data_IF_865360291915
#
_entry.id   IF_865360291915
#
_cell.length_a   1.000
_cell.length_b   1.000
_cell.length_c   1.000
_cell.angle_alpha   90.00
_cell.angle_beta   90.00
_cell.angle_gamma   90.00
#
_symmetry.space_group_name_H-M   'P 1'
#
loop_
_entity.id
_entity.type
_entity.pdbx_description
1 polymer ?
#
# COMPACT_ATOMS: atom_id res chain seq x y z
N UNK A 1 32.78 -39.48 -41.48
CA UNK A 1 32.45 -38.81 -40.34
C UNK A 1 32.49 -37.39 -40.30
N UNK A 2 31.52 -36.62 -40.28
CA UNK A 2 31.60 -35.26 -39.75
C UNK A 2 31.78 -34.85 -38.67
N UNK A 3 32.67 -34.16 -38.41
CA UNK A 3 32.82 -33.67 -36.62
C UNK A 3 32.25 -32.21 -37.14
N UNK A 4 31.41 -32.13 -35.97
CA UNK A 4 30.97 -31.20 -35.40
C UNK A 4 31.65 -30.32 -34.46
N UNK A 5 32.08 -29.18 -35.65
CA UNK A 5 32.64 -28.16 -34.69
C UNK A 5 31.82 -27.86 -33.69
N UNK A 6 32.69 -27.80 -32.66
CA UNK A 6 32.49 -26.68 -31.31
C UNK A 6 32.60 -25.56 -31.26
N UNK A 7 31.84 -24.46 -31.46
CA UNK A 7 32.29 -23.31 -31.57
C UNK A 7 32.19 -22.80 -30.23
N UNK A 8 33.01 -22.25 -29.29
CA UNK A 8 32.97 -21.88 -28.41
C UNK A 8 32.72 -20.25 -28.71
N UNK A 9 32.11 -19.85 -27.14
CA UNK A 9 31.67 -18.36 -27.16
C UNK A 9 33.31 -17.90 -27.18
N UNK A 10 33.52 -16.46 -27.90
CA UNK A 10 34.56 -15.67 -27.25
C UNK A 10 34.31 -14.91 -25.88
N UNK A 11 35.64 -14.83 -25.44
CA UNK A 11 35.68 -13.72 -24.31
C UNK A 11 35.06 -12.96 -24.18
N UNK A 12 35.37 -11.53 -25.31
CA UNK A 12 35.00 -10.54 -25.74
C UNK A 12 33.62 -10.74 -25.71
N UNK A 13 32.97 -11.51 -26.51
CA UNK A 13 31.38 -11.76 -26.24
C UNK A 13 30.77 -12.04 -25.00
N UNK A 14 31.07 -12.74 -24.01
CA UNK A 14 30.96 -12.84 -22.68
C UNK A 14 31.15 -11.05 -21.80
N UNK A 15 32.23 -10.25 -22.40
CA UNK A 15 32.39 -9.16 -21.83
C UNK A 15 31.43 -8.00 -22.23
N UNK A 16 31.34 -8.37 -23.84
CA UNK A 16 30.09 -6.97 -24.01
C UNK A 16 28.84 -7.34 -23.53
N UNK A 17 28.79 -8.23 -23.16
CA UNK A 17 26.84 -9.13 -22.75
C UNK A 17 27.04 -8.49 -21.35
N UNK A 18 28.15 -8.64 -20.67
CA UNK A 18 27.61 -7.73 -19.10
C UNK A 18 27.77 -6.05 -18.99
N UNK A 19 28.65 -5.67 -20.01
CA UNK A 19 28.49 -4.21 -20.64
C UNK A 19 27.21 -3.44 -20.68
N UNK A 20 26.72 -4.40 -21.42
CA UNK A 20 25.70 -3.97 -22.04
C UNK A 20 24.08 -3.84 -20.88
N UNK A 21 24.54 -5.45 -20.05
CA UNK A 21 23.54 -5.52 -18.94
C UNK A 21 23.64 -4.54 -17.65
N UNK A 22 24.69 -4.26 -18.05
CA UNK A 22 25.54 -3.09 -16.25
C UNK A 22 24.99 -1.60 -17.05
N UNK A 23 24.91 -1.22 -18.46
CA UNK A 23 24.35 -0.38 -18.68
C UNK A 23 22.59 0.10 -18.51
N UNK A 24 22.10 -1.06 -19.11
CA UNK A 24 20.69 -1.44 -18.79
C UNK A 24 20.26 -1.44 -17.45
N UNK A 25 20.49 -2.21 -16.20
CA UNK A 25 20.73 -1.78 -14.87
C UNK A 25 20.43 -0.34 -14.59
N UNK A 26 21.75 0.38 -14.38
CA UNK A 26 21.77 1.23 -14.10
C UNK A 26 20.27 2.37 -14.64
N UNK A 27 20.34 2.18 -15.82
CA UNK A 27 19.14 3.30 -16.23
C UNK A 27 17.59 2.76 -15.63
N UNK A 28 17.99 1.39 -15.30
CA UNK A 28 16.32 0.95 -15.54
C UNK A 28 15.86 0.71 -13.80
N UNK A 29 16.90 0.49 -12.89
CA UNK A 29 17.06 0.31 -11.79
C UNK A 29 16.36 1.44 -10.79
N UNK A 30 16.57 3.25 -10.81
CA UNK A 30 15.81 4.09 -10.73
C UNK A 30 14.57 4.12 -10.56
N UNK A 31 14.34 3.85 -12.04
CA UNK A 31 12.49 4.13 -12.43
C UNK A 31 11.56 2.59 -11.85
N UNK A 32 11.80 1.46 -11.72
CA UNK A 32 11.78 0.48 -11.37
C UNK A 32 10.88 0.79 -9.77
N UNK A 33 12.20 1.30 -9.00
CA UNK A 33 12.03 1.72 -7.61
C UNK A 33 11.30 3.04 -7.21
N UNK A 34 10.97 3.53 -8.23
CA UNK A 34 9.56 4.86 -8.37
C UNK A 34 8.26 4.11 -8.26
N UNK A 35 8.05 3.23 -9.31
CA UNK A 35 6.98 2.52 -9.56
C UNK A 35 6.42 2.00 -8.19
N UNK A 36 7.59 0.86 -8.00
CA UNK A 36 7.58 0.16 -6.46
C UNK A 36 6.54 1.36 -5.32
N UNK A 37 7.05 1.98 -5.40
CA UNK A 37 6.89 3.42 -4.52
C UNK A 37 5.55 4.00 -4.48
N UNK A 38 5.34 4.17 -5.66
CA UNK A 38 3.94 4.84 -6.47
C UNK A 38 2.43 3.93 -6.30
N UNK A 39 2.90 2.56 -6.46
CA UNK A 39 1.81 1.38 -6.63
C UNK A 39 1.58 1.18 -4.78
N UNK A 40 2.55 1.63 -4.20
CA UNK A 40 2.17 1.13 -2.60
C UNK A 40 1.48 2.21 -2.22
N UNK A 41 1.63 3.49 -2.73
CA UNK A 41 0.96 4.73 -2.45
C UNK A 41 -0.80 4.68 -3.30
N UNK A 42 -0.51 4.04 -4.64
CA UNK A 42 -2.14 3.74 -5.25
C UNK A 42 -2.65 2.74 -4.33
N UNK A 43 -2.13 1.29 -3.56
CA UNK A 43 -3.09 0.24 -2.75
C UNK A 43 -3.30 0.95 -1.51
N UNK A 44 -2.95 1.78 -1.10
CA UNK A 44 -3.07 2.49 0.22
C UNK A 44 -4.02 3.60 0.38
N UNK A 45 -3.91 4.41 -1.27
CA UNK A 45 -5.08 5.38 -1.06
C UNK A 45 -6.35 4.37 -1.34
N UNK A 46 -6.04 3.08 -2.71
CA UNK A 46 -7.68 2.32 -2.76
C UNK A 46 -8.04 1.85 -1.21
N UNK A 47 -7.31 1.69 -0.05
CA UNK A 47 -7.92 0.94 1.05
C UNK A 47 -8.32 2.47 2.09
N UNK A 48 -7.68 3.30 1.63
CA UNK A 48 -7.97 5.18 2.54
C UNK A 48 -9.71 4.74 1.84
N UNK A 49 -9.86 4.87 0.73
CA UNK A 49 -11.20 5.17 -0.07
C UNK A 49 -12.32 4.34 0.69
N UNK A 50 -11.93 2.83 0.63
CA UNK A 50 -12.60 1.64 1.17
C UNK A 50 -13.39 1.97 2.61
N UNK A 51 -11.99 2.56 3.79
CA UNK A 51 -11.99 2.98 5.33
C UNK A 51 -13.09 4.05 5.04
N UNK A 52 -13.19 5.18 3.98
CA UNK A 52 -14.17 6.14 4.41
C UNK A 52 -15.36 6.31 3.53
N UNK A 53 -15.67 5.17 2.81
CA UNK A 53 -16.80 4.90 2.33
C UNK A 53 -17.66 3.79 3.17
N UNK A 54 -16.81 3.11 3.66
CA UNK A 54 -17.43 1.77 4.79
C UNK A 54 -18.10 3.03 6.09
N UNK A 55 -16.89 3.68 6.51
CA UNK A 55 -17.28 4.84 7.58
C UNK A 55 -18.38 5.48 7.34
N UNK A 56 -18.91 6.12 5.96
CA UNK A 56 -20.04 6.59 5.68
C UNK A 56 -21.23 5.80 5.57
N UNK A 57 -21.01 4.46 4.92
CA UNK A 57 -22.06 3.88 5.29
C UNK A 57 -22.83 2.92 6.71
N UNK A 58 -21.82 2.84 7.51
CA UNK A 58 -21.96 2.31 8.90
C UNK A 58 -22.55 3.09 9.64
N UNK A 59 -22.39 4.93 9.29
CA UNK A 59 -22.73 5.90 10.10
C UNK A 59 -24.27 6.18 9.31
N UNK A 60 -24.46 5.98 8.15
CA UNK A 60 -25.72 6.50 7.56
C UNK A 60 -26.72 5.10 8.11
N UNK A 61 -26.15 3.78 8.49
CA UNK A 61 -27.03 2.53 8.67
C UNK A 61 -27.53 2.79 10.48
N UNK A 62 -26.66 2.93 10.60
CA UNK A 62 -26.60 2.78 12.44
C UNK A 62 -27.40 4.44 12.89
N UNK A 63 -26.92 5.38 12.13
CA UNK A 63 -28.32 6.96 12.07
C UNK A 63 -30.09 6.56 12.14
N UNK A 64 -30.12 5.50 10.84
CA UNK A 64 -31.59 5.24 10.43
C UNK A 64 -32.05 3.90 11.40
N UNK A 65 -30.65 2.75 12.23
CA UNK A 65 -31.06 1.93 13.01
C UNK A 65 -29.68 1.85 14.16
N UNK A 66 -30.36 1.76 14.90
CA UNK A 66 -28.56 1.56 16.39
C UNK A 66 -28.29 0.22 16.59
N UNK A 67 -28.87 -0.59 15.61
CA UNK A 67 -28.87 -2.22 15.87
C UNK A 67 -28.26 -2.30 14.09
N UNK A 68 -27.95 -1.02 13.32
CA UNK A 68 -27.42 -1.77 12.22
C UNK A 68 -26.43 -1.07 11.71
N UNK A 69 -25.10 -1.56 11.80
CA UNK A 69 -23.69 -1.00 11.85
C UNK A 69 -22.67 -1.13 12.89
N UNK A 70 -21.73 -0.65 13.12
CA UNK A 70 -21.00 -0.52 14.58
C UNK A 70 -20.79 0.31 15.04
N UNK A 71 -21.02 0.54 16.45
CA UNK A 71 -20.20 2.12 17.11
C UNK A 71 -18.69 2.30 16.72
N UNK A 72 -18.51 3.56 16.36
CA UNK A 72 -17.09 3.98 15.91
C UNK A 72 -17.03 4.89 17.00
N UNK A 73 -16.29 5.09 18.01
CA UNK A 73 -15.48 6.00 18.78
C UNK A 73 -14.19 6.49 18.45
N UNK A 74 -13.44 5.86 17.80
CA UNK A 74 -12.11 6.10 17.54
C UNK A 74 -11.52 5.59 15.70
N UNK A 75 -10.80 6.24 14.88
CA UNK A 75 -10.55 5.61 13.72
C UNK A 75 -10.08 4.27 13.47
N UNK A 76 -9.26 3.70 14.97
CA UNK A 76 -9.63 2.21 14.58
C UNK A 76 -10.21 1.39 14.40
N UNK A 77 -11.84 1.91 15.01
CA UNK A 77 -12.81 0.84 14.83
C UNK A 77 -13.49 1.15 13.66
N UNK A 78 -13.06 1.95 12.43
CA UNK A 78 -13.84 2.02 11.16
C UNK A 78 -13.18 0.67 10.14
N UNK A 79 -12.57 -0.05 10.87
CA UNK A 79 -11.46 -1.01 10.20
C UNK A 79 -12.74 -2.58 10.84
N UNK A 80 -13.42 -2.42 12.09
CA UNK A 80 -14.85 -3.45 12.04
C UNK A 80 -15.92 -2.99 10.93
N UNK A 81 -15.75 -1.69 10.66
CA UNK A 81 -16.99 -1.36 9.14
C UNK A 81 -16.65 -1.75 8.24
N UNK A 82 -15.24 -2.48 7.47
CA UNK A 82 -14.81 -3.25 6.51
C UNK A 82 -15.30 -4.52 6.16
N UNK A 83 -16.10 -4.65 5.17
CA UNK A 83 -16.32 -5.87 4.89
C UNK A 83 -15.20 -6.94 4.66
N UNK A 84 -14.52 -8.04 5.33
CA UNK A 84 -13.70 -8.59 5.39
C UNK A 84 -12.34 -7.99 6.35
N UNK A 85 -12.38 -6.65 6.61
CA UNK A 85 -11.70 -6.53 7.65
C UNK A 85 -10.24 -5.66 7.05
N UNK A 86 -9.63 -5.04 7.74
CA UNK A 86 -8.13 -4.38 7.51
C UNK A 86 -7.46 -5.46 6.97
N UNK A 87 -6.73 -5.21 5.59
CA UNK A 87 -5.72 -6.36 4.89
C UNK A 87 -4.38 -6.38 6.05
N UNK A 88 -4.15 -7.55 5.87
CA UNK A 88 -2.48 -7.32 6.62
C UNK A 88 -1.35 -6.49 6.43
N UNK A 89 -0.61 -6.09 7.40
CA UNK A 89 0.51 -5.47 6.62
C UNK A 89 -0.04 -3.17 6.96
N UNK A 90 -1.44 -3.43 7.01
CA UNK A 90 -2.08 -2.37 7.04
C UNK A 90 -2.28 -2.15 8.47
N UNK A 91 -2.27 -0.91 9.12
CA UNK A 91 -2.71 0.12 10.79
C UNK A 91 -3.49 1.23 10.30
N UNK A 92 -3.90 1.32 11.12
CA UNK A 92 -4.93 2.99 10.87
C UNK A 92 -4.49 3.48 12.46
N UNK A 93 -3.97 4.53 12.51
CA UNK A 93 -3.50 5.36 13.66
C UNK A 93 -4.94 5.96 14.57
N UNK A 94 -4.66 5.81 15.79
CA UNK A 94 -5.62 5.49 17.11
C UNK A 94 -5.63 7.48 16.93
N UNK A 95 -6.95 7.84 16.92
CA UNK A 95 -7.72 9.16 17.18
C UNK A 95 -8.84 8.99 17.53
N UNK A 96 -9.84 9.70 18.56
CA UNK A 96 -10.89 9.56 19.43
C UNK A 96 -11.98 10.22 18.39
N UNK A 97 -13.19 9.51 17.66
CA UNK A 97 -13.97 10.93 17.16
C UNK A 97 -15.10 10.97 17.81
N UNK A 98 -15.62 12.23 18.03
CA UNK A 98 -16.65 12.80 18.68
C UNK A 98 -18.30 12.23 17.66
N UNK A 99 -18.84 12.02 18.33
CA UNK A 99 -20.37 11.01 17.94
C UNK A 99 -21.10 12.70 17.27
N UNK A 100 -21.83 12.52 16.47
CA UNK A 100 -22.75 13.22 15.50
C UNK A 100 -21.63 14.05 14.99
N UNK A 101 -20.85 14.11 15.06
CA UNK A 101 -19.95 15.13 14.92
C UNK A 101 -19.55 15.50 13.18
N UNK A 102 -19.49 16.69 12.58
CA UNK A 102 -18.73 16.35 11.17
C UNK A 102 -17.38 15.23 11.16
N UNK A 103 -17.13 14.49 9.61
CA UNK A 103 -16.18 13.86 9.34
C UNK A 103 -14.94 14.10 10.02
N UNK A 104 -14.05 13.34 10.73
CA UNK A 104 -12.46 13.65 10.93
C UNK A 104 -11.55 13.23 10.38
N UNK A 105 -10.23 13.70 10.00
CA UNK A 105 -9.55 13.03 9.36
C UNK A 105 -8.69 11.58 10.26
N UNK A 106 -8.79 10.61 9.85
CA UNK A 106 -8.05 9.52 10.20
C UNK A 106 -6.70 9.40 9.32
N UNK A 107 -5.37 8.53 9.67
CA UNK A 107 -4.72 7.92 8.76
C UNK A 107 -4.56 6.64 8.99
N UNK A 108 -4.59 6.63 7.46
CA UNK A 108 -3.80 4.64 7.71
C UNK A 108 -2.75 4.72 6.94
N UNK A 109 -1.82 3.77 7.78
CA UNK A 109 -0.63 3.07 7.19
C UNK A 109 -0.43 1.93 6.92
N UNK A 110 0.93 2.22 5.79
CA UNK A 110 1.22 0.66 5.66
C UNK A 110 2.74 0.15 6.34
N UNK A 111 2.79 -0.67 7.01
CA UNK A 111 4.34 -0.91 7.50
C UNK A 111 5.01 -1.49 5.51
N UNK A 112 6.09 -0.75 5.65
CA UNK A 112 6.74 -1.04 4.65
C UNK A 112 7.77 -2.09 4.56
N UNK A 113 7.90 -3.47 4.13
CA UNK A 113 8.92 -3.93 3.90
C UNK A 113 9.88 -3.56 2.41
N UNK A 114 10.65 -2.82 2.90
CA UNK A 114 11.76 -2.90 2.85
C UNK A 114 13.05 -1.17 3.14
N UNK A 115 13.38 -1.47 4.11
CA UNK A 115 14.09 -0.30 4.41
C UNK A 115 15.97 -0.65 3.64
N UNK A 116 16.22 0.58 2.86
CA UNK A 116 17.46 0.68 2.72
C UNK A 116 17.76 1.21 4.09
N UNK A 117 18.78 0.77 4.67
CA UNK A 117 19.08 1.07 6.11
C UNK A 117 18.69 2.10 6.95
N UNK A 118 18.25 1.72 7.84
CA UNK A 118 17.79 3.28 9.34
C UNK A 118 16.79 3.18 9.56
N UNK A 119 15.71 3.26 8.84
CA UNK A 119 14.13 3.85 8.84
C UNK A 119 13.16 2.99 8.04
N UNK A 120 12.31 2.22 8.56
CA UNK A 120 11.09 1.67 7.30
C UNK A 120 10.09 3.02 6.81
N UNK A 121 10.06 2.77 5.70
CA UNK A 121 9.29 4.63 5.42
C UNK A 121 8.00 3.51 5.33
N UNK A 122 7.29 4.11 6.56
CA UNK A 122 6.09 4.04 7.04
C UNK A 122 4.78 4.95 5.96
N UNK A 123 4.44 4.44 4.70
CA UNK A 123 3.66 5.52 4.07
C UNK A 123 2.40 5.86 4.72
N UNK A 124 1.92 7.19 4.57
CA UNK A 124 0.66 7.40 5.52
C UNK A 124 -0.64 7.68 4.30
N UNK A 125 -1.41 7.66 4.25
CA UNK A 125 -2.79 8.34 3.72
C UNK A 125 -3.85 8.73 4.95
N UNK A 126 -4.47 9.78 4.46
CA UNK A 126 -5.52 10.52 5.40
C UNK A 126 -6.70 9.50 4.53
N UNK A 127 -8.03 9.66 5.70
CA UNK A 127 -9.14 9.02 5.12
C UNK A 127 -10.42 9.63 6.15
N UNK A 128 -11.16 9.68 5.89
CA UNK A 128 -12.18 10.67 6.78
C UNK A 128 -13.21 9.40 7.46
N UNK A 129 -13.66 9.79 8.63
CA UNK A 129 -14.33 9.11 9.37
C UNK A 129 -15.45 9.84 10.10
N UNK A 130 -16.49 9.00 10.66
CA UNK A 130 -17.80 10.04 11.17
C UNK A 130 -17.99 8.71 12.54
N UNK A 131 -17.62 9.56 14.01
CA UNK A 131 -18.35 8.89 14.79
C UNK A 131 -19.49 8.16 15.27
N UNK A 132 -20.02 7.45 15.39
CA UNK A 132 -22.01 6.93 15.80
C UNK A 132 -21.32 5.86 17.39
#
# INVERSE_FOLDING_TARGET
MKKHQQSGFTLIELVMVIVILGVLAAVALPKFVSVDADAKVAALNGVAGALSSASAINYASRKANSSKGNAVANCTDVATSLQGGLPSGYTIDSAALTVDTTSTTCVVRQAGTSAAVGTSPTVAVNFTATGI
#
